data_IF_812472823803
#
_entry.id   IF_812472823803
#
_cell.length_a   1.000
_cell.length_b   1.000
_cell.length_c   1.000
_cell.angle_alpha   90.00
_cell.angle_beta   90.00
_cell.angle_gamma   90.00
#
_symmetry.space_group_name_H-M   'P 1'
#
loop_
_entity.id
_entity.type
_entity.pdbx_description
1 polymer ?
#
# COMPACT_ATOMS: atom_id res chain seq x y z
N UNK A 1 11.92 1.45 -6.79
CA UNK A 1 10.81 1.15 -7.07
C UNK A 1 9.99 3.03 -7.43
N UNK A 2 9.66 3.12 -8.06
CA UNK A 2 8.78 4.33 -8.42
C UNK A 2 7.09 3.83 -8.29
N UNK A 3 6.48 4.98 -7.56
CA UNK A 3 4.47 4.76 -7.72
C UNK A 3 4.41 5.80 -8.64
N UNK A 4 3.54 4.81 -9.82
CA UNK A 4 3.38 5.44 -11.05
C UNK A 4 2.00 6.36 -10.77
N UNK A 5 1.25 5.81 -10.00
CA UNK A 5 -0.12 5.92 -9.64
C UNK A 5 -0.77 5.30 -7.89
N UNK A 6 -1.58 6.07 -7.64
CA UNK A 6 -2.59 5.38 -6.53
C UNK A 6 -3.69 5.55 -6.43
N UNK A 7 -4.33 5.01 -6.01
CA UNK A 7 -5.79 5.19 -5.27
C UNK A 7 -5.77 4.71 -3.74
N UNK A 8 -7.18 5.75 -3.26
CA UNK A 8 -6.91 5.28 -2.03
C UNK A 8 -8.81 5.66 -2.13
N UNK A 9 -9.12 4.47 -0.85
CA UNK A 9 -10.40 3.91 -0.46
C UNK A 9 -10.40 3.83 1.01
N UNK A 10 -11.33 4.38 1.65
CA UNK A 10 -11.58 4.46 3.10
C UNK A 10 -12.69 3.46 3.16
N UNK A 11 -12.23 2.16 4.04
CA UNK A 11 -12.52 1.15 4.70
C UNK A 11 -13.72 1.70 5.70
N UNK A 12 -15.14 1.60 5.21
CA UNK A 12 -16.72 2.08 5.95
C UNK A 12 -16.44 0.81 6.57
N UNK A 13 -16.24 0.69 8.06
CA UNK A 13 -17.02 0.00 8.92
C UNK A 13 -17.98 -0.19 9.60
N UNK A 14 -19.22 -0.43 8.92
CA UNK A 14 -20.73 -0.68 9.58
C UNK A 14 -20.70 -0.95 10.62
N UNK A 15 -19.57 -2.22 11.32
CA UNK A 15 -20.07 -2.37 12.56
C UNK A 15 -19.43 -1.70 13.71
N UNK A 16 -18.76 -0.46 13.56
CA UNK A 16 -18.01 0.12 14.42
C UNK A 16 -17.18 -0.73 15.51
N UNK A 17 -16.38 -1.68 15.26
CA UNK A 17 -15.74 -2.81 15.73
C UNK A 17 -14.49 -1.91 15.99
N UNK A 18 -13.86 -1.81 15.03
CA UNK A 18 -12.70 -0.86 14.52
C UNK A 18 -12.56 0.58 15.14
N UNK A 19 -11.43 0.62 16.01
CA UNK A 19 -11.26 2.00 16.46
C UNK A 19 -10.07 2.26 15.44
N UNK A 20 -10.36 3.69 14.92
CA UNK A 20 -9.79 4.58 14.18
C UNK A 20 -10.69 4.32 12.65
N UNK A 21 -9.82 5.30 11.96
CA UNK A 21 -10.27 4.96 10.74
C UNK A 21 -9.00 4.13 9.70
N UNK A 22 -9.82 3.40 8.78
CA UNK A 22 -8.84 2.60 8.01
C UNK A 22 -9.18 2.85 6.62
N UNK A 23 -7.79 2.55 5.57
CA UNK A 23 -7.71 2.98 4.12
C UNK A 23 -7.24 1.63 3.43
N UNK A 24 -7.51 1.53 2.37
CA UNK A 24 -7.05 0.83 1.14
C UNK A 24 -6.46 1.53 0.25
N UNK A 25 -5.19 1.32 0.45
CA UNK A 25 -3.94 2.12 -0.71
C UNK A 25 -3.52 1.16 -2.08
N UNK A 26 -4.20 1.21 -2.99
CA UNK A 26 -3.47 0.27 -3.87
C UNK A 26 -2.76 1.45 -4.84
N UNK A 27 -1.45 0.99 -5.00
CA UNK A 27 -0.60 1.60 -5.72
C UNK A 27 -0.05 0.65 -6.63
N UNK A 28 0.17 1.58 -7.44
CA UNK A 28 0.92 0.79 -9.36
C UNK A 28 2.48 1.23 -8.99
N UNK A 29 3.34 0.28 -8.55
CA UNK A 29 4.48 0.10 -8.77
C UNK A 29 5.35 -0.18 -9.93
N UNK A 30 6.47 0.37 -10.43
CA UNK A 30 7.08 0.22 -11.59
C UNK A 30 8.35 -0.33 -11.14
N UNK A 31 8.69 -1.25 -11.10
CA UNK A 31 10.00 -2.25 -10.36
C UNK A 31 11.12 -2.08 -11.47
N UNK A 32 12.26 -2.05 -11.42
CA UNK A 32 13.21 -1.95 -12.15
C UNK A 32 13.47 -3.70 -12.35
N UNK A 33 13.93 -3.95 -13.78
CA UNK A 33 14.15 -5.41 -14.75
C UNK A 33 15.08 -6.19 -13.52
N UNK A 34 16.21 -5.70 -12.76
CA UNK A 34 16.89 -5.98 -11.69
C UNK A 34 16.67 -6.44 -10.51
N UNK A 35 15.49 -5.84 -10.12
CA UNK A 35 14.72 -6.19 -9.07
C UNK A 35 14.02 -7.39 -8.45
N UNK A 36 14.07 -8.34 -7.84
CA UNK A 36 13.51 -9.40 -7.29
C UNK A 36 11.94 -9.56 -7.23
N UNK A 37 11.34 -8.01 -7.03
CA UNK A 37 9.94 -7.64 -7.05
C UNK A 37 9.83 -7.65 -8.72
N UNK A 38 10.61 -7.53 -9.65
CA UNK A 38 9.96 -7.49 -11.22
C UNK A 38 8.71 -8.24 -11.41
N UNK A 39 7.99 -8.43 -12.18
CA UNK A 39 7.18 -9.21 -12.85
C UNK A 39 7.00 -7.98 -14.52
N UNK A 40 6.54 -8.96 -14.93
CA UNK A 40 6.48 -8.26 -16.69
C UNK A 40 4.98 -8.25 -16.67
N UNK A 41 4.75 -6.94 -16.82
CA UNK A 41 3.68 -6.05 -16.64
C UNK A 41 3.25 -5.23 -15.73
N UNK A 42 4.56 -5.30 -14.88
CA UNK A 42 4.38 -4.41 -13.42
C UNK A 42 3.53 -5.17 -12.18
N UNK A 43 3.67 -4.24 -11.15
CA UNK A 43 3.53 -4.77 -9.54
C UNK A 43 2.33 -3.63 -9.17
N UNK A 44 1.65 -4.26 -8.66
CA UNK A 44 0.47 -3.35 -7.51
C UNK A 44 0.32 -4.08 -6.07
N UNK A 45 0.66 -2.65 -5.60
CA UNK A 45 0.58 -2.71 -4.21
C UNK A 45 -0.43 -2.36 -3.35
N UNK A 46 -1.35 -3.33 -2.87
CA UNK A 46 -2.36 -3.01 -1.64
C UNK A 46 -2.23 -2.99 -0.15
N UNK A 47 -1.72 -1.69 0.29
CA UNK A 47 -1.68 -1.38 1.79
C UNK A 47 -2.79 -1.49 2.60
N UNK A 48 -2.88 -2.09 3.83
CA UNK A 48 -4.22 -1.46 4.24
C UNK A 48 -3.36 -0.32 5.81
N UNK A 49 -3.44 0.79 5.50
CA UNK A 49 -3.33 1.80 6.49
C UNK A 49 -4.75 1.79 7.85
N UNK A 50 -4.23 1.95 8.56
CA UNK A 50 -5.04 2.27 10.04
C UNK A 50 -4.88 3.95 10.63
N UNK A 51 -5.46 4.58 10.93
CA UNK A 51 -5.53 5.98 11.37
C UNK A 51 -6.60 5.60 12.63
N UNK A 52 -5.41 5.88 13.71
CA UNK A 52 -6.09 6.60 15.13
C UNK A 52 -5.33 6.90 16.08
N UNK A 53 -5.79 7.87 17.08
CA UNK A 53 -5.42 9.47 17.11
C UNK A 53 -4.30 10.31 16.70
N UNK A 54 -4.33 9.98 15.43
CA UNK A 54 -3.10 10.71 14.81
C UNK A 54 -1.73 10.28 14.63
N UNK A 55 -1.98 9.13 14.65
CA UNK A 55 -0.97 7.64 14.45
C UNK A 55 -1.91 7.25 13.14
N UNK A 56 -0.68 7.20 12.14
CA UNK A 56 -0.60 6.27 11.24
C UNK A 56 -0.07 5.36 10.71
N UNK A 57 -0.41 3.98 10.27
CA UNK A 57 0.40 2.85 10.65
C UNK A 57 0.01 2.01 9.26
N UNK A 58 0.82 1.19 8.76
CA UNK A 58 0.75 0.02 7.93
C UNK A 58 0.51 -1.23 8.72
N UNK A 59 -1.20 -1.33 8.34
CA UNK A 59 -1.31 -2.81 9.02
C UNK A 59 -1.39 -4.15 8.30
N UNK A 60 -1.16 -4.27 7.30
CA UNK A 60 -0.69 -5.22 6.14
C UNK A 60 -0.40 -4.56 4.80
N UNK A 61 0.35 -5.50 4.15
CA UNK A 61 0.32 -4.99 2.62
C UNK A 61 0.57 -6.70 1.40
N UNK A 62 -0.13 -6.50 0.48
CA UNK A 62 0.02 -7.26 -0.44
C UNK A 62 0.61 -6.88 -1.93
N UNK A 63 1.48 -7.57 -2.24
CA UNK A 63 2.44 -7.15 -3.45
C UNK A 63 1.83 -8.32 -4.50
N UNK A 64 1.37 -7.36 -5.62
CA UNK A 64 0.19 -8.57 -6.87
C UNK A 64 0.97 -8.40 -7.99
N UNK A 65 0.98 -9.16 -8.91
CA UNK A 65 1.74 -9.38 -10.33
C UNK A 65 0.55 -8.88 -11.05
N UNK A 66 0.41 -7.98 -11.92
CA UNK A 66 -0.26 -7.54 -12.64
C UNK A 66 -0.36 -8.74 -13.72
N UNK A 67 0.43 -9.44 -14.38
CA UNK A 67 0.37 -10.68 -15.32
C UNK A 67 -0.73 -11.14 -14.95
N UNK A 68 -0.46 -11.80 -14.07
CA UNK A 68 -1.73 -13.10 -13.49
C UNK A 68 -2.23 -13.13 -11.72
N UNK A 69 -2.54 -11.49 -11.76
CA UNK A 69 -2.83 -11.54 -10.88
C UNK A 69 -3.01 -12.45 -9.11
N UNK A 70 -1.39 -12.69 -9.35
CA UNK A 70 -0.92 -13.56 -8.26
C UNK A 70 -0.48 -12.72 -6.78
N UNK A 71 -0.39 -13.06 -6.12
CA UNK A 71 0.64 -12.44 -4.57
C UNK A 71 2.04 -12.94 -4.82
N UNK A 72 2.69 -12.14 -4.83
CA UNK A 72 4.16 -12.24 -4.91
C UNK A 72 4.52 -12.78 -3.51
N UNK A 73 5.79 -13.68 -3.35
CA UNK A 73 5.89 -14.24 -2.00
C UNK A 73 6.83 -13.86 -1.45
N UNK A 74 7.65 -12.74 -2.68
CA UNK A 74 8.69 -11.58 -2.18
C UNK A 74 7.58 -10.85 -1.23
N UNK A 75 8.37 -9.77 -0.47
CA UNK A 75 7.51 -8.73 0.40
C UNK A 75 8.76 -7.23 0.23
N UNK A 76 7.93 -6.23 0.30
CA UNK A 76 9.45 -5.08 0.75
C UNK A 76 10.14 -5.12 1.70
N UNK A 77 11.43 -4.51 0.94
CA UNK A 77 12.19 -4.52 2.20
C UNK A 77 12.16 -3.13 3.25
N UNK A 78 12.81 -3.56 4.22
CA UNK A 78 12.18 -1.78 5.27
C UNK A 78 12.47 -0.79 5.01
N UNK A 79 13.22 -0.63 3.85
CA UNK A 79 13.24 0.96 3.44
C UNK A 79 12.52 1.47 2.39
N UNK A 80 11.93 -0.12 1.55
CA UNK A 80 10.54 0.07 0.53
C UNK A 80 8.99 0.12 1.19
N UNK A 81 9.20 -0.55 2.42
CA UNK A 81 7.99 -0.62 3.26
C UNK A 81 8.12 0.84 4.06
N UNK A 82 8.99 1.44 4.37
CA UNK A 82 9.06 2.91 5.08
C UNK A 82 8.78 3.88 4.14
N UNK A 83 9.03 3.95 3.18
CA UNK A 83 8.63 4.66 1.78
C UNK A 83 7.18 5.20 1.16
N UNK A 84 6.90 3.55 1.56
CA UNK A 84 4.91 3.24 1.07
C UNK A 84 4.17 4.19 2.75
N UNK A 85 5.09 3.68 3.87
CA UNK A 85 4.10 4.20 4.73
C UNK A 85 4.04 5.88 4.83
N UNK A 86 5.24 6.76 4.83
CA UNK A 86 5.05 7.99 4.56
C UNK A 86 4.56 8.40 3.23
N UNK A 87 4.82 7.81 2.09
CA UNK A 87 4.00 7.97 0.88
C UNK A 87 2.51 8.53 1.82
N UNK A 88 1.98 7.16 2.37
CA UNK A 88 0.35 6.85 2.88
C UNK A 88 0.17 8.13 4.13
N UNK A 89 1.08 8.20 4.63
CA UNK A 89 1.21 9.27 5.71
C UNK A 89 0.87 10.83 5.13
N UNK A 90 1.63 10.31 3.96
CA UNK A 90 1.56 12.41 3.60
C UNK A 90 0.05 12.79 3.06
N UNK A 91 -0.24 11.32 2.62
CA UNK A 91 -1.36 11.53 1.68
C UNK A 91 -3.00 11.48 2.71
N UNK A 92 -2.97 11.32 3.73
CA UNK A 92 -4.07 10.76 4.07
C UNK A 92 -3.86 12.14 5.24
N UNK A 93 -2.43 12.80 5.99
CA UNK A 93 -2.54 14.48 6.26
C UNK A 93 -3.00 15.33 5.18
N UNK A 94 -3.17 15.54 3.48
CA UNK A 94 -3.43 16.29 2.87
C UNK A 94 -4.70 16.47 2.94
N UNK A 95 -5.65 15.03 3.18
CA UNK A 95 -7.16 15.29 2.73
C UNK A 95 -7.62 16.12 4.00
N UNK A 96 -7.12 16.07 5.28
CA UNK A 96 -7.79 16.94 6.47
C UNK A 96 -8.06 18.57 6.20
#
# INVERSE_FOLDING_TARGET
MEILSYMMEEILDPTNIIEGERYEFTLELNIEEDDELYQEGGVDLRAIIAKKDNEISMVNYFLIAKSDQSYLEFGLDEDEEAEIVEFCKTHLIEVE
#
